data_IF_918121033392
#
_entry.id   IF_918121033392
#
_cell.length_a   1.000
_cell.length_b   1.000
_cell.length_c   1.000
_cell.angle_alpha   90.00
_cell.angle_beta   90.00
_cell.angle_gamma   90.00
#
_symmetry.space_group_name_H-M   'P 1'
#
loop_
_entity.id
_entity.type
_entity.pdbx_description
1 polymer ?
#
# COMPACT_ATOMS: atom_id res chain seq x y z
N UNK A 1 -5.13 -18.89 -31.37
CA UNK A 1 -5.32 -17.51 -30.26
C UNK A 1 -5.12 -18.44 -28.72
N UNK A 2 -3.99 -17.76 -28.22
CA UNK A 2 -3.94 -18.00 -26.53
C UNK A 2 -5.03 -17.47 -25.73
N UNK A 3 -6.16 -18.64 -25.82
CA UNK A 3 -7.12 -17.53 -24.57
C UNK A 3 -6.19 -17.46 -23.21
N UNK A 4 -6.28 -16.64 -22.58
CA UNK A 4 -6.30 -16.10 -21.00
C UNK A 4 -7.21 -17.13 -20.09
N UNK A 5 -5.95 -18.34 -19.72
CA UNK A 5 -6.25 -19.10 -18.49
C UNK A 5 -6.03 -18.49 -16.87
N UNK A 6 -7.49 -18.47 -16.59
CA UNK A 6 -7.67 -17.57 -15.13
C UNK A 6 -7.88 -18.88 -14.14
N UNK A 7 -6.71 -19.12 -12.90
CA UNK A 7 -7.90 -20.05 -11.97
C UNK A 7 -8.39 -18.81 -11.28
N UNK A 8 -9.57 -19.50 -11.46
CA UNK A 8 -11.01 -18.21 -10.71
C UNK A 8 -10.61 -18.24 -9.05
N UNK A 9 -10.45 -19.47 -8.29
CA UNK A 9 -10.14 -19.78 -7.15
C UNK A 9 -9.14 -18.83 -6.70
N UNK A 10 -8.04 -18.80 -6.98
CA UNK A 10 -6.72 -18.04 -7.02
C UNK A 10 -7.01 -16.65 -7.09
N UNK A 11 -7.51 -16.34 -8.10
CA UNK A 11 -8.40 -14.79 -8.37
C UNK A 11 -9.24 -14.25 -6.98
N UNK A 12 -9.94 -15.13 -6.73
CA UNK A 12 -10.61 -14.32 -5.60
C UNK A 12 -9.93 -14.26 -4.35
N UNK A 13 -9.65 -15.52 -4.19
CA UNK A 13 -8.11 -15.61 -2.92
C UNK A 13 -7.52 -14.54 -2.98
N UNK A 14 -6.99 -14.03 -3.98
CA UNK A 14 -6.09 -12.95 -4.18
C UNK A 14 -6.92 -11.21 -4.09
N UNK A 15 -8.19 -11.38 -4.61
CA UNK A 15 -8.96 -10.31 -4.50
C UNK A 15 -9.44 -9.98 -2.78
N UNK A 16 -9.78 -11.44 -2.12
CA UNK A 16 -10.62 -11.12 -0.84
C UNK A 16 -9.60 -10.96 0.52
N UNK A 17 -8.55 -11.40 0.32
CA UNK A 17 -7.42 -12.08 1.44
C UNK A 17 -5.93 -11.38 0.91
N UNK A 18 -5.28 -11.76 0.08
CA UNK A 18 -4.02 -11.78 -0.13
C UNK A 18 -3.81 -10.17 -0.70
N UNK A 19 -4.13 -9.42 -0.97
CA UNK A 19 -4.55 -8.16 -1.32
C UNK A 19 -4.65 -7.30 -0.45
N UNK A 20 -5.79 -7.52 0.08
CA UNK A 20 -6.28 -6.58 1.29
C UNK A 20 -5.51 -7.04 2.76
N UNK A 21 -4.77 -7.57 2.89
CA UNK A 21 -4.07 -8.12 3.47
C UNK A 21 -2.16 -7.52 3.54
N UNK A 22 -1.97 -7.52 2.34
CA UNK A 22 -0.99 -6.51 1.61
C UNK A 22 -0.92 -4.88 2.11
N UNK A 23 -2.18 -4.30 1.88
CA UNK A 23 -2.66 -3.70 1.85
C UNK A 23 -2.71 -2.72 3.05
N UNK A 24 -3.06 -3.77 3.98
CA UNK A 24 -3.29 -3.71 5.72
C UNK A 24 -1.59 -2.94 6.08
N UNK A 25 -0.68 -3.97 5.81
CA UNK A 25 0.85 -4.57 6.08
C UNK A 25 1.42 -3.25 5.58
N UNK A 26 0.98 -2.55 4.25
CA UNK A 26 1.97 -1.33 3.96
C UNK A 26 1.17 0.41 4.74
N UNK A 27 -0.17 -0.09 5.01
CA UNK A 27 -0.45 1.50 5.54
C UNK A 27 -0.10 1.70 6.98
N UNK A 28 0.44 0.79 8.13
CA UNK A 28 1.07 0.83 9.15
C UNK A 28 2.47 2.07 9.03
N UNK A 29 3.77 1.02 8.12
CA UNK A 29 4.61 2.32 8.17
C UNK A 29 4.65 3.56 7.48
N UNK A 30 3.62 3.35 6.24
CA UNK A 30 3.15 5.00 6.13
C UNK A 30 2.71 5.99 7.11
N UNK A 31 1.99 5.72 8.66
CA UNK A 31 1.46 6.30 8.92
C UNK A 31 2.39 6.92 9.92
N UNK A 32 3.53 5.93 10.09
CA UNK A 32 5.08 6.20 11.10
C UNK A 32 5.70 6.50 10.58
N UNK A 33 6.28 6.79 8.92
CA UNK A 33 6.84 7.99 8.38
C UNK A 33 6.52 9.51 8.62
N UNK A 34 4.82 9.44 9.04
CA UNK A 34 4.12 10.78 8.65
C UNK A 34 4.41 11.33 10.37
N UNK A 35 5.07 10.63 11.43
CA UNK A 35 4.69 11.11 12.55
C UNK A 35 6.41 11.95 12.83
N UNK A 36 7.44 11.70 11.61
CA UNK A 36 8.86 12.45 12.26
C UNK A 36 9.33 12.24 13.10
N UNK A 37 9.73 10.82 13.73
CA UNK A 37 10.36 11.24 15.18
C UNK A 37 11.71 11.92 15.08
N UNK A 38 11.29 13.16 15.73
CA UNK A 38 12.21 13.90 15.63
C UNK A 38 13.45 13.68 16.74
N UNK A 39 14.64 14.02 15.20
CA UNK A 39 15.66 13.80 15.71
C UNK A 39 16.36 15.22 17.14
N UNK A 40 15.76 15.35 18.21
CA UNK A 40 16.40 16.49 18.97
C UNK A 40 16.98 15.97 19.93
N UNK A 41 18.28 16.40 19.98
CA UNK A 41 19.39 16.09 21.37
C UNK A 41 18.78 16.32 22.57
N UNK A 42 18.78 15.29 23.95
CA UNK A 42 18.17 15.95 25.42
C UNK A 42 19.33 17.19 25.35
N UNK A 43 18.24 18.09 25.84
CA UNK A 43 18.45 19.68 25.85
C UNK A 43 17.75 20.44 24.93
N UNK A 44 17.37 20.39 24.26
CA UNK A 44 17.25 21.72 23.22
C UNK A 44 17.59 22.36 22.09
N UNK A 45 19.39 22.24 22.76
CA UNK A 45 19.82 23.15 21.61
C UNK A 45 20.27 22.86 20.24
N UNK A 46 19.52 23.38 19.37
CA UNK A 46 19.43 22.66 17.41
C UNK A 46 21.08 22.54 17.58
N UNK A 47 21.58 21.93 16.32
CA UNK A 47 22.74 22.22 16.13
C UNK A 47 22.48 22.23 14.18
N UNK A 48 23.27 23.23 13.35
CA UNK A 48 22.69 23.26 12.35
C UNK A 48 22.67 22.11 11.13
N UNK A 49 23.74 20.82 11.63
CA UNK A 49 23.51 19.78 10.93
C UNK A 49 22.32 18.49 11.40
N UNK A 50 22.15 18.48 12.43
CA UNK A 50 20.59 17.88 12.62
C UNK A 50 19.30 18.50 11.95
N UNK A 51 19.33 20.12 12.31
CA UNK A 51 18.38 20.61 11.75
C UNK A 51 18.45 20.72 10.46
N UNK A 52 19.96 20.72 9.37
CA UNK A 52 19.63 20.08 8.15
C UNK A 52 18.99 18.86 7.93
N UNK A 53 19.66 18.12 8.67
CA UNK A 53 19.35 16.34 8.48
C UNK A 53 17.76 16.54 8.67
N UNK A 54 17.24 17.06 9.62
CA UNK A 54 15.52 16.55 10.15
C UNK A 54 15.05 17.66 8.88
N UNK A 55 15.20 18.33 8.34
CA UNK A 55 14.45 18.64 7.13
C UNK A 55 14.73 17.78 5.69
N UNK A 56 15.83 17.04 5.53
CA UNK A 56 16.01 16.37 4.48
C UNK A 56 15.31 14.90 4.82
N UNK A 57 15.35 14.30 6.16
CA UNK A 57 14.57 13.24 6.44
C UNK A 57 12.85 13.57 6.64
N UNK A 58 12.51 14.57 6.95
CA UNK A 58 11.20 14.88 6.76
C UNK A 58 10.61 14.63 5.30
N UNK A 59 11.51 15.26 4.47
CA UNK A 59 10.53 15.30 3.04
C UNK A 59 11.08 13.79 2.56
N UNK A 60 12.17 13.14 2.89
CA UNK A 60 12.38 11.86 2.53
C UNK A 60 11.15 11.03 2.71
N UNK A 61 10.59 11.06 3.92
CA UNK A 61 9.74 10.30 5.02
C UNK A 61 8.51 10.74 4.32
N UNK A 62 8.14 12.17 4.11
CA UNK A 62 6.86 12.51 3.45
C UNK A 62 6.71 11.85 2.46
N UNK A 63 7.89 11.94 1.10
CA UNK A 63 7.35 11.49 0.15
C UNK A 63 7.28 10.24 0.19
N UNK A 64 8.03 9.20 0.88
CA UNK A 64 7.74 7.94 0.73
C UNK A 64 6.60 7.49 1.45
N UNK A 65 6.08 8.45 2.21
CA UNK A 65 4.67 7.95 2.94
C UNK A 65 3.72 7.96 1.92
N UNK A 66 3.75 9.28 1.02
CA UNK A 66 2.77 9.46 -0.05
C UNK A 66 2.54 7.95 -1.16
N UNK A 67 4.30 7.40 -1.42
CA UNK A 67 3.92 6.47 -2.34
C UNK A 67 3.36 5.06 -1.91
N UNK A 68 3.33 4.94 -0.34
CA UNK A 68 3.13 3.81 0.10
C UNK A 68 1.83 4.07 0.06
N UNK A 69 0.69 5.24 0.64
CA UNK A 69 -0.51 5.44 0.33
C UNK A 69 -1.07 4.97 -1.16
N UNK A 70 -0.39 5.93 -2.14
CA UNK A 70 -0.63 5.25 -3.49
C UNK A 70 -0.43 4.10 -3.73
N UNK A 71 0.15 3.32 -3.41
CA UNK A 71 0.65 1.92 -3.27
C UNK A 71 -0.68 1.02 -2.80
N UNK A 72 -1.44 1.79 -1.70
CA UNK A 72 -2.42 0.70 -1.07
C UNK A 72 -3.68 1.11 -1.91
N UNK A 73 -3.94 2.31 -2.28
CA UNK A 73 -5.32 2.48 -2.95
C UNK A 73 -4.90 1.73 -4.12
N UNK A 74 -4.08 1.58 -4.98
CA UNK A 74 -3.62 0.44 -6.07
C UNK A 74 -4.17 -0.75 -5.97
N UNK A 75 -3.46 -1.19 -4.55
CA UNK A 75 -3.82 -2.84 -4.22
C UNK A 75 -4.99 -2.97 -4.17
N UNK A 76 -6.04 -2.01 -3.39
CA UNK A 76 -7.57 -1.76 -3.27
C UNK A 76 -8.20 -1.82 -4.43
N UNK A 77 -7.45 -1.05 -5.38
CA UNK A 77 -8.61 -0.95 -6.43
C UNK A 77 -8.17 -2.32 -7.40
N UNK A 78 -7.06 -2.85 -7.39
CA UNK A 78 -7.21 -4.00 -8.09
C UNK A 78 -7.32 -5.26 -7.73
N UNK A 79 -7.83 -5.29 -6.25
CA UNK A 79 -8.67 -6.16 -5.44
C UNK A 79 -10.19 -6.14 -5.98
N UNK A 80 -10.36 -4.71 -6.18
CA UNK A 80 -12.19 -4.46 -6.46
C UNK A 80 -12.14 -5.13 -7.90
N UNK A 81 -11.66 -4.52 -8.93
CA UNK A 81 -11.36 -5.25 -9.86
C UNK A 81 -11.65 -6.46 -10.69
N UNK A 82 -10.41 -7.49 -9.57
CA UNK A 82 -10.41 -8.80 -9.54
C UNK A 82 -11.21 -9.57 -9.02
N UNK A 83 -12.06 -8.99 -8.03
CA UNK A 83 -13.36 -9.27 -7.76
C UNK A 83 -14.49 -9.39 -8.94
N UNK A 84 -14.59 -8.38 -8.94
CA UNK A 84 -15.59 -7.85 -10.78
C UNK A 84 -15.37 -8.78 -11.95
N UNK A 85 -13.92 -9.05 -11.85
CA UNK A 85 -13.84 -10.46 -12.81
C UNK A 85 -13.82 -11.14 -12.69
N UNK A 86 -13.83 -12.08 -11.21
CA UNK A 86 -14.34 -13.70 -10.83
C UNK A 86 -15.83 -13.53 -10.39
N UNK A 87 -16.40 -12.36 -10.48
CA UNK A 87 -18.21 -12.48 -10.34
C UNK A 87 -18.53 -12.91 -11.96
N UNK A 88 -17.68 -11.99 -12.58
CA UNK A 88 -17.95 -12.34 -14.11
C UNK A 88 -17.93 -13.75 -14.65
N UNK A 89 -17.03 -14.26 -14.45
CA UNK A 89 -16.35 -15.38 -14.83
C UNK A 89 -17.80 -16.86 -14.08
N UNK A 90 -17.97 -16.63 -12.78
CA UNK A 90 -18.79 -17.48 -12.03
C UNK A 90 -19.80 -17.55 -12.62
N UNK A 91 -20.44 -16.17 -12.82
CA UNK A 91 -21.98 -16.26 -13.97
C UNK A 91 -21.83 -16.89 -15.34
N UNK A 92 -20.79 -16.64 -16.35
CA UNK A 92 -20.53 -17.33 -17.41
C UNK A 92 -20.84 -18.76 -17.04
N UNK A 93 -20.01 -19.23 -16.19
CA UNK A 93 -19.99 -20.63 -15.79
C UNK A 93 -21.86 -21.38 -15.46
N UNK A 94 -22.20 -20.29 -15.08
CA UNK A 94 -23.70 -20.89 -14.44
C UNK A 94 -24.02 -20.73 -12.44
N UNK A 95 -22.94 -20.40 -11.50
CA UNK A 95 -22.15 -20.44 -10.54
C UNK A 95 -22.91 -19.07 -10.17
N UNK A 96 -23.35 -18.11 -10.76
CA UNK A 96 -23.99 -16.84 -10.52
C UNK A 96 -25.43 -16.14 -9.15
#
# INVERSE_FOLDING_TARGET
MSGFEVDVDRAHQAATVSLPQAAFHLARPASLLKQHEGLRRDGGESLPALDALQVTYATYSDNLAARLVDAVGIIHETAQALEEIVLLYRRADGQG
#
